data_IF_268266482855
#
_entry.id   IF_268266482855
#
_cell.length_a   1.000
_cell.length_b   1.000
_cell.length_c   1.000
_cell.angle_alpha   90.00
_cell.angle_beta   90.00
_cell.angle_gamma   90.00
#
_symmetry.space_group_name_H-M   'P 1'
#
loop_
_entity.id
_entity.type
_entity.pdbx_description
1 polymer ?
#
# COMPACT_ATOMS: atom_id res chain seq x y z
N UNK A 1 20.76 11.80 16.29
CA UNK A 1 22.03 12.37 16.56
C UNK A 1 22.67 11.29 14.89
N UNK A 2 21.98 11.03 13.77
CA UNK A 2 22.60 10.69 12.83
C UNK A 2 21.77 11.12 11.38
N UNK A 3 20.30 11.07 11.79
CA UNK A 3 19.07 11.91 11.04
C UNK A 3 19.49 13.37 10.57
N UNK A 4 20.61 13.86 11.22
CA UNK A 4 20.62 15.69 10.87
C UNK A 4 22.12 15.73 9.93
N UNK A 5 22.97 14.59 9.62
CA UNK A 5 23.86 14.35 9.02
C UNK A 5 23.60 14.57 7.33
N UNK A 6 22.75 14.58 6.84
CA UNK A 6 21.71 13.89 5.56
C UNK A 6 20.60 14.87 5.54
N UNK A 7 19.74 15.96 6.25
CA UNK A 7 19.04 16.66 5.59
C UNK A 7 19.03 17.83 4.91
N UNK A 8 19.83 18.31 4.62
CA UNK A 8 20.61 19.14 3.32
C UNK A 8 21.32 18.58 2.49
N UNK A 9 20.95 17.30 2.15
CA UNK A 9 21.64 16.48 0.79
C UNK A 9 20.82 15.63 -0.09
N UNK A 10 20.83 15.99 -1.04
CA UNK A 10 19.40 15.71 -2.17
C UNK A 10 19.77 13.98 -2.28
N UNK A 11 18.84 13.60 -2.69
CA UNK A 11 18.25 12.05 -2.71
C UNK A 11 19.20 11.68 -3.52
N UNK A 12 19.51 12.27 -5.01
CA UNK A 12 20.59 11.92 -6.09
C UNK A 12 22.19 12.09 -5.13
N UNK A 13 22.31 12.51 -4.62
CA UNK A 13 23.42 13.02 -3.86
C UNK A 13 23.76 11.83 -2.86
N UNK A 14 22.69 11.58 -2.03
CA UNK A 14 22.65 10.19 -1.40
C UNK A 14 22.76 9.22 -1.94
N UNK A 15 22.28 9.08 -3.01
CA UNK A 15 22.54 7.51 -3.64
C UNK A 15 23.97 7.36 -3.92
N UNK A 16 24.19 8.34 -4.70
CA UNK A 16 25.87 8.57 -5.33
C UNK A 16 27.17 8.14 -3.92
N UNK A 17 26.68 8.39 -2.65
CA UNK A 17 27.30 8.57 -1.75
C UNK A 17 26.96 6.88 -1.34
N UNK A 18 26.17 6.36 -1.30
CA UNK A 18 25.69 5.11 -0.71
C UNK A 18 26.85 3.85 -1.88
N UNK A 19 26.84 4.88 -3.20
CA UNK A 19 27.62 3.66 -4.67
C UNK A 19 28.65 3.99 -3.89
N UNK A 20 29.07 5.19 -3.88
CA UNK A 20 31.03 5.35 -3.13
C UNK A 20 31.15 4.55 -1.83
N UNK A 21 30.15 3.70 -1.26
CA UNK A 21 30.51 2.86 -0.54
C UNK A 21 30.36 3.36 1.22
N UNK A 22 29.33 4.55 1.20
CA UNK A 22 28.95 4.61 2.34
C UNK A 22 27.79 4.35 3.21
N UNK A 23 28.22 3.69 4.52
CA UNK A 23 27.51 2.86 5.19
C UNK A 23 26.51 3.66 5.92
N UNK A 24 25.11 3.30 6.25
CA UNK A 24 24.06 3.82 7.08
C UNK A 24 23.58 4.84 6.12
N UNK A 25 23.31 5.63 4.68
CA UNK A 25 22.91 6.27 3.82
C UNK A 25 21.41 5.47 3.05
N UNK A 26 21.93 3.91 3.01
CA UNK A 26 20.72 3.30 2.87
C UNK A 26 19.95 3.02 3.85
N UNK A 27 20.26 3.17 5.28
CA UNK A 27 19.08 2.78 6.23
C UNK A 27 18.22 4.48 6.39
N UNK A 28 18.85 5.41 6.22
CA UNK A 28 18.93 6.75 6.13
C UNK A 28 17.37 6.44 5.17
N UNK A 29 17.85 6.61 4.04
CA UNK A 29 16.79 6.52 2.42
C UNK A 29 15.93 6.03 2.94
N UNK A 30 15.85 4.67 3.76
CA UNK A 30 14.45 4.41 4.04
C UNK A 30 14.08 3.92 5.11
N UNK A 31 14.26 4.84 5.87
CA UNK A 31 13.07 5.48 7.04
C UNK A 31 13.04 6.93 6.51
N UNK A 32 13.64 7.42 5.72
CA UNK A 32 13.03 8.47 5.38
C UNK A 32 12.26 8.66 4.27
N UNK A 33 11.76 7.46 3.58
CA UNK A 33 10.89 6.95 2.54
C UNK A 33 9.45 6.20 3.37
N UNK A 34 10.18 5.94 4.31
CA UNK A 34 8.79 4.80 5.20
C UNK A 34 7.59 5.11 5.52
N UNK A 35 7.04 6.55 5.72
CA UNK A 35 6.19 7.10 5.61
C UNK A 35 5.33 7.21 4.29
N UNK A 36 5.77 7.23 3.18
CA UNK A 36 5.44 7.51 1.79
C UNK A 36 5.22 5.99 2.10
N UNK A 37 5.96 4.94 2.03
CA UNK A 37 5.35 3.39 2.39
C UNK A 37 4.35 3.35 3.02
N UNK A 38 4.32 3.73 4.34
CA UNK A 38 3.49 3.35 4.75
C UNK A 38 1.83 4.04 4.59
N UNK A 39 1.67 4.82 3.97
CA UNK A 39 0.42 5.85 3.27
C UNK A 39 0.28 5.34 1.90
N UNK A 40 1.01 4.51 1.65
CA UNK A 40 0.63 4.06 -0.16
C UNK A 40 0.00 2.46 0.90
N UNK A 41 0.24 1.71 1.77
CA UNK A 41 0.16 0.98 2.27
C UNK A 41 -1.73 0.51 2.67
N UNK A 42 -1.86 1.92 3.18
CA UNK A 42 -2.94 2.19 3.80
C UNK A 42 -3.67 2.57 2.75
N UNK A 43 -3.56 3.36 1.49
CA UNK A 43 -4.66 3.22 0.67
C UNK A 43 -5.01 2.04 -0.18
N UNK A 44 -3.79 0.90 0.03
CA UNK A 44 -4.05 -0.54 -0.57
C UNK A 44 -4.70 -1.20 0.07
N UNK A 45 -4.49 -1.07 1.57
CA UNK A 45 -5.52 -1.99 2.74
C UNK A 45 -7.28 -1.68 2.45
N UNK A 46 -7.66 -0.30 1.83
CA UNK A 46 -9.05 -0.44 1.66
C UNK A 46 -9.50 -1.27 0.69
N UNK A 47 -8.55 -2.33 -0.01
CA UNK A 47 -8.53 -3.39 -1.16
C UNK A 47 -8.77 -4.83 -0.68
N UNK A 48 -8.33 -4.57 0.63
CA UNK A 48 -8.21 -6.33 1.78
C UNK A 48 -7.10 -7.31 1.38
N UNK A 49 -5.70 -5.95 1.24
CA UNK A 49 -4.38 -6.49 1.87
C UNK A 49 -4.29 -6.88 3.62
N UNK A 50 -3.12 -7.41 3.96
CA UNK A 50 -3.10 -7.08 5.10
C UNK A 50 -1.84 -6.14 5.28
N UNK A 51 -2.32 -5.13 5.99
CA UNK A 51 -1.34 -3.77 5.91
C UNK A 51 0.37 -3.61 5.90
N UNK A 52 0.41 -4.82 7.30
CA UNK A 52 1.95 -5.28 7.67
C UNK A 52 2.62 -5.93 6.56
N UNK A 53 1.44 -6.78 5.88
CA UNK A 53 2.12 -7.51 4.20
C UNK A 53 2.38 -5.98 3.34
N UNK A 54 1.87 -5.80 3.00
CA UNK A 54 1.71 -4.44 2.18
C UNK A 54 2.93 -3.59 2.53
N UNK A 55 2.98 -3.55 3.50
CA UNK A 55 4.16 -2.08 4.17
C UNK A 55 5.86 -3.20 3.39
N UNK A 56 5.74 -4.68 3.95
CA UNK A 56 6.96 -4.95 3.85
C UNK A 56 7.43 -5.01 2.41
N UNK A 57 6.03 -5.30 1.50
CA UNK A 57 6.10 -5.16 0.14
C UNK A 57 6.80 -3.91 -0.55
N UNK A 58 5.99 -2.76 0.40
CA UNK A 58 6.36 -1.19 -0.03
C UNK A 58 8.15 -1.06 0.21
N UNK A 59 8.36 -1.91 1.22
CA UNK A 59 9.83 -1.37 1.99
C UNK A 59 10.55 -2.49 0.91
N UNK A 60 10.60 -3.80 0.40
CA UNK A 60 11.10 -4.24 -0.93
C UNK A 60 11.28 -3.28 -1.76
N UNK A 61 10.02 -2.73 -2.21
CA UNK A 61 9.87 -1.77 -3.73
C UNK A 61 11.13 -0.78 -3.62
N UNK A 62 10.82 -0.41 -2.33
CA UNK A 62 11.52 0.68 -2.13
C UNK A 62 12.84 0.83 -1.90
N UNK A 63 13.30 -0.61 -1.35
CA UNK A 63 14.85 -0.63 -1.23
C UNK A 63 15.77 -1.55 -2.84
N UNK A 64 14.76 -1.88 -4.00
CA UNK A 64 14.69 -2.41 -4.75
C UNK A 64 15.61 -0.41 -6.08
N UNK A 65 14.29 0.16 -5.25
CA UNK A 65 14.44 1.63 -5.72
C UNK A 65 15.88 2.28 -5.73
N UNK A 66 16.02 2.07 -4.39
CA UNK A 66 17.56 2.95 -4.08
C UNK A 66 18.64 2.61 -4.57
N UNK A 67 18.58 1.26 -4.97
CA UNK A 67 19.22 0.07 -5.67
C UNK A 67 20.09 0.27 -7.73
N UNK A 68 18.62 0.48 -7.92
CA UNK A 68 18.48 0.11 -9.38
C UNK A 68 18.58 2.28 -9.84
N UNK A 69 18.25 2.54 -9.12
CA UNK A 69 17.87 4.12 -9.43
C UNK A 69 19.29 4.91 -10.30
N UNK A 70 19.29 5.20 -11.37
CA UNK A 70 20.00 6.05 -11.97
C UNK A 70 20.27 7.35 -12.10
N UNK A 71 21.17 8.29 -11.89
CA UNK A 71 21.17 9.55 -11.59
C UNK A 71 21.15 10.17 -12.80
N UNK A 72 21.55 9.83 -13.82
CA UNK A 72 21.46 9.92 -15.15
C UNK A 72 20.30 9.88 -16.03
N UNK A 73 18.85 9.58 -15.13
CA UNK A 73 17.42 9.51 -15.71
C UNK A 73 16.79 10.69 -15.28
N UNK A 74 16.17 11.74 -16.36
CA UNK A 74 15.17 12.90 -16.19
C UNK A 74 14.42 12.97 -14.61
N UNK A 75 14.23 11.48 -14.39
CA UNK A 75 13.02 11.61 -13.51
C UNK A 75 13.58 11.39 -11.74
N UNK A 76 13.03 12.29 -10.85
CA UNK A 76 13.52 12.43 -9.37
C UNK A 76 13.91 10.84 -8.56
N UNK A 77 14.08 11.04 -7.91
CA UNK A 77 14.58 9.27 -7.28
C UNK A 77 12.67 9.40 -6.36
N UNK A 78 12.57 10.54 -5.48
CA UNK A 78 11.25 10.29 -5.26
C UNK A 78 10.37 9.71 -6.39
N UNK A 79 10.11 10.23 -7.56
CA UNK A 79 8.93 9.62 -8.19
C UNK A 79 9.16 7.95 -8.68
N UNK A 80 10.31 7.59 -9.12
CA UNK A 80 11.18 6.72 -9.25
C UNK A 80 10.61 5.36 -7.89
N UNK A 81 10.93 5.76 -6.17
CA UNK A 81 10.48 4.94 -5.46
C UNK A 81 9.35 5.21 -5.83
N UNK A 82 8.56 6.33 -5.83
CA UNK A 82 7.00 5.61 -5.66
C UNK A 82 6.60 4.79 -6.62
N UNK A 83 7.04 4.68 -7.69
CA UNK A 83 6.83 3.80 -9.20
C UNK A 83 6.70 2.66 -8.36
N UNK A 84 8.24 2.12 -8.12
CA UNK A 84 8.97 0.75 -7.15
C UNK A 84 8.20 0.65 -6.19
N UNK A 85 7.82 1.31 -5.49
CA UNK A 85 7.00 0.86 -3.80
C UNK A 85 5.55 0.13 -4.65
N UNK A 86 4.95 1.46 -5.11
CA UNK A 86 3.36 0.82 -6.19
C UNK A 86 3.38 -0.50 -6.48
N UNK A 87 4.58 -0.91 -7.11
CA UNK A 87 4.62 -1.68 -8.38
C UNK A 87 4.72 -3.34 -7.33
N UNK A 88 5.54 -3.02 -6.70
CA UNK A 88 5.56 -4.27 -5.39
C UNK A 88 4.60 -4.44 -4.57
N UNK A 89 3.67 -3.55 -4.00
CA UNK A 89 2.78 -3.87 -3.09
C UNK A 89 1.42 -4.40 -4.16
N UNK A 90 1.17 -3.59 -5.43
CA UNK A 90 -0.12 -4.03 -6.06
C UNK A 90 0.45 -5.52 -6.48
N UNK A 91 1.69 -5.81 -6.98
CA UNK A 91 1.81 -7.29 -7.31
C UNK A 91 1.40 -8.47 -6.16
N UNK A 92 1.61 -7.36 -5.10
CA UNK A 92 1.41 -8.27 -3.51
C UNK A 92 0.12 -8.84 -3.71
N UNK A 93 -0.78 -7.44 -3.46
CA UNK A 93 -2.16 -7.34 -3.46
C UNK A 93 -3.14 -8.71 -4.71
N UNK A 94 -2.44 -8.65 -5.70
CA UNK A 94 -2.36 -9.37 -6.86
C UNK A 94 -2.63 -10.81 -6.77
N UNK A 95 -1.40 -11.27 -5.68
CA UNK A 95 -1.09 -12.58 -5.64
C UNK A 95 -1.87 -13.07 -4.12
N UNK A 96 -2.07 -12.27 -3.52
CA UNK A 96 -3.46 -12.59 -2.22
C UNK A 96 -4.60 -12.34 -2.94
N UNK A 97 -5.34 -11.63 -3.52
CA UNK A 97 -6.36 -11.85 -4.08
C UNK A 97 -6.55 -13.31 -4.69
N UNK A 98 -5.04 -13.77 -6.01
CA UNK A 98 -5.65 -14.74 -6.73
C UNK A 98 -5.66 -16.14 -5.62
N UNK A 99 -4.85 -16.13 -4.39
CA UNK A 99 -4.74 -17.04 -3.64
C UNK A 99 -5.84 -17.01 -2.58
N UNK A 100 -6.85 -16.01 -2.56
CA UNK A 100 -8.35 -16.32 -1.98
C UNK A 100 -8.98 -16.80 -2.80
N UNK A 101 -8.88 -16.74 -4.27
CA UNK A 101 -10.28 -16.93 -5.43
C UNK A 101 -9.49 -18.31 -5.98
N UNK A 102 -8.85 -18.78 -5.16
CA UNK A 102 -8.23 -20.32 -5.71
C UNK A 102 -8.94 -21.17 -4.95
N UNK A 103 -9.53 -21.16 -4.06
CA UNK A 103 -10.50 -22.34 -3.29
C UNK A 103 -11.57 -22.72 -3.75
N UNK A 104 -11.92 -21.30 -4.43
CA UNK A 104 -13.87 -22.20 -5.15
C UNK A 104 -13.83 -23.57 -5.81
N UNK A 105 -12.78 -24.39 -6.36
CA UNK A 105 -12.78 -25.58 -6.79
C UNK A 105 -12.45 -26.57 -6.14
N UNK A 106 -11.97 -26.14 -4.93
CA UNK A 106 -12.10 -26.95 -3.77
C UNK A 106 -12.64 -27.40 -3.00
N UNK A 107 -13.85 -28.12 -2.94
CA UNK A 107 -14.98 -28.67 -1.89
C UNK A 107 -14.25 -29.53 -1.37
N UNK A 108 -14.10 -29.76 -0.09
CA UNK A 108 -13.90 -30.82 0.61
C UNK A 108 -14.21 -30.49 2.35
N UNK A 109 -15.43 -30.88 2.38
CA UNK A 109 -16.78 -31.04 3.62
C UNK A 109 -15.92 -31.11 4.76
N UNK A 110 -16.25 -29.94 5.83
CA UNK A 110 -15.85 -30.68 7.32
C UNK A 110 -17.16 -30.79 8.11
N UNK A 111 -16.74 -31.90 8.37
CA UNK A 111 -17.12 -32.92 9.59
C UNK A 111 -16.32 -34.13 10.28
N UNK A 112 -15.62 -33.27 11.34
CA UNK A 112 -15.15 -33.81 12.90
C UNK A 112 -15.06 -32.83 13.40
N UNK A 113 -15.72 -32.66 15.01
CA UNK A 113 -15.93 -31.67 15.81
C UNK A 113 -14.45 -31.62 16.95
N UNK A 114 -14.57 -30.74 17.52
CA UNK A 114 -14.48 -30.87 19.13
C UNK A 114 -14.37 -29.31 20.02
N UNK A 115 -15.19 -29.95 21.05
CA UNK A 115 -15.30 -28.28 22.34
C UNK A 115 -13.91 -28.19 22.77
N UNK A 116 -13.88 -26.94 23.48
CA UNK A 116 -13.41 -26.07 24.78
C UNK A 116 -13.41 -25.55 25.34
N UNK A 117 -13.61 -24.21 25.92
CA UNK A 117 -13.34 -23.47 27.18
C UNK A 117 -12.71 -22.51 26.75
N UNK A 118 -13.11 -20.96 26.78
CA UNK A 118 -12.58 -20.38 28.08
C UNK A 118 -11.16 -19.73 27.84
N UNK A 119 -11.67 -18.09 28.06
CA UNK A 119 -11.30 -17.10 29.57
C UNK A 119 -11.44 -15.90 28.32
N UNK A 120 -12.10 -14.91 29.38
CA UNK A 120 -11.97 -13.39 29.06
C UNK A 120 -10.51 -12.97 30.17
N UNK A 121 -10.22 -11.83 29.92
CA UNK A 121 -9.30 -11.31 30.93
C UNK A 121 -9.51 -9.64 30.46
N UNK A 122 -9.95 -9.39 31.78
CA UNK A 122 -9.67 -7.77 31.79
C UNK A 122 -8.71 -6.76 32.40
N UNK A 123 -8.27 -5.77 31.92
CA UNK A 123 -7.69 -5.22 32.98
C UNK A 123 -7.13 -3.39 32.81
N UNK A 124 -8.18 -2.71 33.16
CA UNK A 124 -7.10 -1.54 33.55
C UNK A 124 -7.22 -0.07 32.74
N UNK A 125 -7.52 0.80 33.31
CA UNK A 125 -7.89 2.67 32.80
C UNK A 125 -6.19 3.04 33.21
N UNK A 126 -6.39 4.07 31.97
CA UNK A 126 -5.58 5.08 32.56
C UNK A 126 -5.23 5.93 31.30
N UNK A 127 -5.40 7.47 31.70
CA UNK A 127 -6.60 8.88 30.87
C UNK A 127 -5.87 9.76 29.59
N UNK A 128 -6.80 9.82 28.99
CA UNK A 128 -6.87 10.99 28.61
C UNK A 128 -5.94 12.16 27.77
N UNK A 129 -5.72 11.67 26.31
CA UNK A 129 -4.99 11.75 25.13
C UNK A 129 -6.15 11.74 24.22
N UNK A 130 -6.81 12.79 23.66
CA UNK A 130 -7.61 12.87 22.25
C UNK A 130 -8.18 11.34 22.07
N UNK A 131 -9.67 11.11 22.49
CA UNK A 131 -10.36 9.52 22.38
C UNK A 131 -9.68 9.14 21.24
N UNK A 132 -9.27 7.94 21.34
CA UNK A 132 -8.86 7.24 20.28
C UNK A 132 -9.85 6.53 19.70
N UNK A 133 -10.78 6.26 20.59
CA UNK A 133 -12.05 5.37 20.13
C UNK A 133 -12.64 6.38 19.17
N UNK A 134 -13.00 7.38 19.52
CA UNK A 134 -13.66 8.55 18.68
C UNK A 134 -12.63 8.72 17.17
N UNK A 135 -11.48 9.11 17.32
CA UNK A 135 -10.53 8.70 16.37
C UNK A 135 -10.65 7.57 15.04
N UNK A 136 -10.82 6.54 16.25
CA UNK A 136 -10.83 5.16 15.50
C UNK A 136 -12.12 4.45 14.99
N UNK A 137 -13.36 4.96 15.49
CA UNK A 137 -14.52 5.10 15.19
C UNK A 137 -14.74 5.98 14.23
N UNK A 138 -14.46 7.09 13.60
CA UNK A 138 -14.10 7.87 12.40
C UNK A 138 -13.50 6.86 12.07
N UNK A 139 -12.31 6.76 11.77
CA UNK A 139 -11.56 5.99 10.44
C UNK A 139 -12.11 4.93 10.44
N UNK A 140 -13.24 3.87 11.47
CA UNK A 140 -13.30 2.80 11.11
C UNK A 140 -14.38 2.63 10.31
N UNK A 141 -15.30 3.81 11.16
CA UNK A 141 -16.65 4.35 10.31
C UNK A 141 -16.44 4.54 8.55
N UNK A 142 -15.30 5.35 8.51
CA UNK A 142 -15.07 6.25 6.87
C UNK A 142 -14.13 4.53 5.94
N UNK A 143 -13.65 3.79 6.65
CA UNK A 143 -13.34 2.14 6.50
C UNK A 143 -14.25 1.44 6.16
N UNK A 144 -15.41 1.39 6.96
CA UNK A 144 -16.22 0.43 6.74
C UNK A 144 -17.52 1.11 5.35
N UNK A 145 -17.20 1.93 5.65
CA UNK A 145 -17.49 2.58 4.08
C UNK A 145 -16.80 2.79 2.95
N UNK A 146 -16.03 2.52 2.73
CA UNK A 146 -15.34 2.32 1.83
C UNK A 146 -14.96 0.97 1.32
N UNK A 147 -14.95 0.34 2.45
CA UNK A 147 -14.98 -1.16 2.31
C UNK A 147 -16.22 -2.05 1.55
N UNK A 148 -17.05 -1.31 1.90
CA UNK A 148 -18.80 -1.57 1.60
C UNK A 148 -18.66 -1.03 -0.24
N UNK A 149 -18.45 0.44 -0.14
CA UNK A 149 -18.30 0.92 -1.73
C UNK A 149 -17.37 0.12 -2.33
N UNK A 150 -16.37 -0.51 -2.00
CA UNK A 150 -15.08 -1.41 -2.79
C UNK A 150 -15.76 -2.88 -3.30
N UNK A 151 -16.37 -3.58 -2.35
CA UNK A 151 -17.20 -4.64 -2.10
C UNK A 151 -17.96 -5.02 -3.95
N UNK A 152 -18.26 -3.26 -3.90
CA UNK A 152 -19.52 -3.04 -5.47
C UNK A 152 -18.21 -2.88 -6.44
N UNK A 153 -17.28 -2.80 -6.12
CA UNK A 153 -16.02 -2.77 -7.36
C UNK A 153 -15.85 -4.24 -7.84
N UNK A 154 -15.53 -4.23 -9.37
CA UNK A 154 -14.95 -5.30 -9.54
C UNK A 154 -13.42 -5.30 -9.75
N UNK A 155 -12.67 -6.17 -9.08
CA UNK A 155 -10.90 -6.00 -9.19
C UNK A 155 -10.66 -4.67 -10.24
N UNK A 156 -10.60 -5.11 -10.82
CA UNK A 156 -10.17 -3.93 -12.08
C UNK A 156 -10.91 -2.64 -11.93
N UNK A 157 -12.10 -2.34 -11.46
CA UNK A 157 -12.58 -0.81 -11.17
C UNK A 157 -11.54 -0.43 -9.75
N UNK A 158 -11.54 -1.69 -8.58
CA UNK A 158 -10.44 -1.22 -7.37
C UNK A 158 -9.25 -0.40 -8.02
N UNK A 159 -8.61 -1.05 -8.96
CA UNK A 159 -7.14 -1.02 -8.88
C UNK A 159 -7.23 0.41 -9.51
N UNK A 160 -8.15 0.92 -10.68
CA UNK A 160 -8.24 2.09 -11.11
C UNK A 160 -8.75 2.87 -10.18
N UNK A 161 -9.71 2.84 -9.34
CA UNK A 161 -10.35 3.72 -8.09
C UNK A 161 -8.95 3.98 -7.31
N UNK A 162 -8.35 2.95 -6.71
CA UNK A 162 -6.95 3.66 -5.70
C UNK A 162 -5.69 4.26 -6.56
N UNK A 163 -5.31 4.13 -7.76
CA UNK A 163 -4.17 4.79 -8.27
C UNK A 163 -4.73 6.12 -8.70
N UNK A 164 -6.11 6.21 -9.00
CA UNK A 164 -6.78 7.81 -9.56
C UNK A 164 -6.86 8.04 -7.87
N UNK A 165 -6.91 7.97 -6.94
CA UNK A 165 -7.03 8.74 -5.59
C UNK A 165 -5.41 8.92 -4.80
N UNK A 166 -4.20 8.21 -5.73
CA UNK A 166 -3.25 8.09 -5.59
C UNK A 166 -2.55 9.58 -5.81
N UNK A 167 -3.44 10.50 -7.15
CA UNK A 167 -3.34 11.38 -7.94
C UNK A 167 -2.63 10.88 -9.48
N UNK A 168 -2.79 9.67 -9.88
CA UNK A 168 -2.54 9.48 -11.11
C UNK A 168 -3.51 9.46 -12.61
N UNK A 169 -3.53 10.33 -13.78
CA UNK A 169 -4.16 10.23 -14.15
C UNK A 169 -4.35 9.55 -15.40
N UNK A 170 -5.55 9.26 -15.74
CA UNK A 170 -6.05 7.99 -16.81
C UNK A 170 -5.15 7.42 -17.81
N UNK A 171 -4.25 8.19 -17.97
CA UNK A 171 -2.81 7.61 -18.94
C UNK A 171 -2.38 6.93 -18.49
N UNK A 172 -1.58 7.55 -17.32
CA UNK A 172 -0.19 6.63 -16.39
C UNK A 172 -1.17 5.60 -15.65
N UNK A 173 -2.57 5.39 -15.73
CA UNK A 173 -3.20 3.85 -14.60
C UNK A 173 -2.97 3.24 -15.99
N UNK A 174 -3.42 3.69 -17.21
CA UNK A 174 -3.58 2.68 -18.57
C UNK A 174 -2.32 2.05 -18.88
N UNK A 175 -1.22 2.55 -19.26
CA UNK A 175 -0.05 2.55 -19.24
C UNK A 175 0.65 1.50 -18.02
N UNK A 176 0.86 1.61 -16.81
CA UNK A 176 0.60 1.31 -15.93
C UNK A 176 0.07 0.06 -15.23
N UNK A 177 -1.31 -0.25 -15.64
CA UNK A 177 -2.01 -1.49 -15.79
C UNK A 177 -1.91 -2.28 -16.95
N UNK A 178 -1.17 -1.89 -18.04
CA UNK A 178 -1.41 -2.67 -19.18
C UNK A 178 -2.63 -2.60 -20.04
N UNK A 179 -2.90 -1.90 -19.71
CA UNK A 179 -4.89 -1.16 -20.43
C UNK A 179 -4.68 -0.51 -21.27
N UNK A 180 -5.81 -0.38 -22.25
CA UNK A 180 -5.83 0.94 -22.59
C UNK A 180 -6.18 2.00 -21.87
N UNK A 181 -5.98 3.61 -22.10
CA UNK A 181 -7.27 4.93 -21.78
C UNK A 181 -8.18 4.37 -22.04
N UNK A 182 -9.11 3.89 -23.01
CA UNK A 182 -10.40 3.90 -22.51
C UNK A 182 -10.99 2.61 -21.85
N UNK A 183 -10.35 1.74 -21.61
CA UNK A 183 -10.78 0.84 -20.29
C UNK A 183 -10.39 1.54 -18.66
N UNK A 184 -9.75 2.34 -18.85
CA UNK A 184 -9.50 2.67 -17.46
C UNK A 184 -10.47 3.68 -17.26
N UNK A 185 -10.68 4.98 -18.54
CA UNK A 185 -12.53 5.94 -18.22
C UNK A 185 -13.42 5.17 -18.16
N UNK A 186 -13.75 3.70 -18.72
CA UNK A 186 -15.18 3.26 -18.72
C UNK A 186 -14.84 2.81 -17.20
N UNK A 187 -13.71 2.35 -16.68
CA UNK A 187 -13.51 1.40 -15.24
C UNK A 187 -14.03 2.75 -14.32
N UNK A 188 -13.72 4.40 -14.32
CA UNK A 188 -13.92 4.90 -13.35
C UNK A 188 -15.31 5.45 -13.68
N UNK A 189 -15.87 5.33 -14.91
CA UNK A 189 -17.20 6.01 -15.06
C UNK A 189 -18.35 4.38 -14.09
N UNK A 190 -17.74 3.50 -14.20
CA UNK A 190 -18.56 2.42 -13.37
C UNK A 190 -18.37 2.78 -12.47
N UNK A 191 -17.30 2.96 -11.92
CA UNK A 191 -16.96 3.62 -10.18
C UNK A 191 -17.81 4.24 -9.68
N UNK A 192 -17.94 5.52 -10.54
CA UNK A 192 -18.70 6.68 -10.46
C UNK A 192 -20.11 6.48 -10.05
N UNK A 193 -20.78 4.99 -11.09
CA UNK A 193 -22.33 4.58 -11.14
C UNK A 193 -22.69 4.22 -9.84
N UNK A 194 -21.26 3.17 -9.27
CA UNK A 194 -21.14 2.69 -7.98
C UNK A 194 -21.56 3.15 -6.71
N UNK A 195 -21.11 4.19 -6.53
CA UNK A 195 -20.80 5.25 -5.34
C UNK A 195 -21.62 5.79 -5.28
N UNK A 196 -22.57 5.99 -6.23
CA UNK A 196 -24.17 6.88 -6.15
C UNK A 196 -24.69 6.68 -5.01
#
# INVERSE_FOLDING_TARGET
MEQDRYKDVSDEQLIEQLRAGQNGVMDYLMEKYKNLVRKRANALYLIGGETEDLIQEGMIGLFKAVQDYRTEKEVSFYHFAELCINRQMYTAVEASQRKKHAPLNTYVSLDAGQEKDGVYLETGNHPQTSDPEALFISQETVRLLLKQASERLSPMEHQVLVLYLDGMNYHQIAEYLGKTPKAVDNALQRIRGKIR
#
